data_IF_852373122772
#
_entry.id   IF_852373122772
#
_cell.length_a   1.000
_cell.length_b   1.000
_cell.length_c   1.000
_cell.angle_alpha   90.00
_cell.angle_beta   90.00
_cell.angle_gamma   90.00
#
_symmetry.space_group_name_H-M   'P 1'
#
loop_
_entity.id
_entity.type
_entity.pdbx_description
1 polymer ?
#
# COMPACT_ATOMS: atom_id res chain seq x y z
N UNK A 1 -12.42 9.63 4.68
CA UNK A 1 -13.89 8.66 3.99
C UNK A 1 -14.43 8.48 5.76
N UNK A 2 -15.73 8.30 4.44
CA UNK A 2 -16.91 8.06 5.12
C UNK A 2 -17.32 6.54 5.89
N UNK A 3 -16.41 5.36 4.87
CA UNK A 3 -17.00 3.91 4.62
C UNK A 3 -15.32 3.47 4.56
N UNK A 4 -15.34 2.37 5.55
CA UNK A 4 -14.10 1.47 5.45
C UNK A 4 -15.00 -0.10 5.57
N UNK A 5 -14.43 -0.79 4.26
CA UNK A 5 -14.86 -2.08 4.13
C UNK A 5 -13.56 -2.80 4.42
N UNK A 6 -13.24 -4.16 5.57
CA UNK A 6 -12.09 -4.93 5.59
C UNK A 6 -12.91 -6.08 4.76
N UNK A 7 -11.28 -6.84 3.97
CA UNK A 7 -11.35 -7.82 3.37
C UNK A 7 -10.78 -8.78 3.96
N UNK A 8 -10.99 -9.91 4.24
CA UNK A 8 -9.66 -10.98 4.16
C UNK A 8 -9.95 -11.75 4.24
N UNK A 9 -8.65 -13.30 4.34
CA UNK A 9 -9.42 -14.86 3.54
C UNK A 9 -9.90 -15.20 5.27
N UNK A 10 -9.80 -15.09 6.05
CA UNK A 10 -10.03 -15.11 7.16
C UNK A 10 -11.18 -14.05 7.75
N UNK A 11 -12.99 -14.26 7.64
CA UNK A 11 -13.60 -13.47 7.98
C UNK A 11 -13.91 -12.98 9.30
N UNK A 12 -13.52 -13.97 10.49
CA UNK A 12 -13.55 -13.95 11.76
C UNK A 12 -12.68 -13.25 12.12
N UNK A 13 -11.26 -13.03 11.48
CA UNK A 13 -10.21 -12.28 11.41
C UNK A 13 -10.42 -10.46 11.39
N UNK A 14 -11.54 -10.42 9.95
CA UNK A 14 -12.11 -9.11 9.61
C UNK A 14 -12.84 -8.61 10.59
N UNK A 15 -13.72 -9.10 11.07
CA UNK A 15 -14.89 -8.75 12.06
C UNK A 15 -14.20 -8.46 13.48
N UNK A 16 -12.98 -9.02 14.10
CA UNK A 16 -12.39 -8.81 14.70
C UNK A 16 -11.75 -7.70 14.62
N UNK A 17 -11.26 -7.50 13.54
CA UNK A 17 -10.36 -6.05 13.12
C UNK A 17 -11.64 -5.04 13.27
N UNK A 18 -12.67 -4.87 12.44
CA UNK A 18 -14.03 -4.14 12.47
C UNK A 18 -14.41 -3.96 14.34
N UNK A 19 -14.12 -4.87 14.62
CA UNK A 19 -14.78 -4.70 16.21
C UNK A 19 -14.01 -3.76 16.87
N UNK A 20 -12.49 -3.78 17.00
CA UNK A 20 -11.71 -3.30 17.20
C UNK A 20 -11.22 -1.76 17.28
N UNK A 21 -11.48 -1.50 15.45
CA UNK A 21 -11.65 -0.14 14.85
C UNK A 21 -12.98 0.55 15.12
N UNK A 22 -14.10 0.02 15.32
CA UNK A 22 -15.69 0.47 15.53
C UNK A 22 -15.26 1.68 16.57
N UNK A 23 -14.69 1.44 17.80
CA UNK A 23 -15.04 2.81 18.79
C UNK A 23 -13.62 3.89 18.47
N UNK A 24 -12.59 3.99 17.52
CA UNK A 24 -11.48 4.89 17.20
C UNK A 24 -12.15 5.40 15.85
N UNK A 25 -13.17 4.96 15.26
CA UNK A 25 -13.89 5.66 13.98
C UNK A 25 -14.94 5.79 14.30
N UNK A 26 -15.95 6.51 14.69
CA UNK A 26 -17.24 6.48 15.10
C UNK A 26 -18.15 7.58 14.13
N UNK A 27 -18.01 7.78 13.05
CA UNK A 27 -17.67 8.57 12.20
C UNK A 27 -17.80 7.58 10.70
N UNK A 28 -16.95 6.53 10.84
CA UNK A 28 -16.86 5.72 9.87
C UNK A 28 -18.10 4.43 9.52
N UNK A 29 -18.47 4.19 8.72
CA UNK A 29 -19.56 3.16 8.31
C UNK A 29 -18.19 2.04 7.60
N UNK A 30 -18.05 0.84 9.05
CA UNK A 30 -17.19 -0.02 8.75
C UNK A 30 -18.31 -1.16 8.54
N UNK A 31 -17.41 -2.10 7.29
CA UNK A 31 -18.30 -3.57 6.77
C UNK A 31 -16.79 -4.26 6.90
N UNK A 32 -17.09 -5.66 7.00
CA UNK A 32 -16.50 -6.70 6.37
C UNK A 32 -17.25 -7.32 5.00
N UNK A 33 -16.17 -7.66 3.58
CA UNK A 33 -16.67 -7.66 2.76
C UNK A 33 -15.76 -9.78 2.28
N UNK A 34 -16.44 -10.36 1.48
CA UNK A 34 -15.96 -11.43 1.17
C UNK A 34 -15.68 -11.84 -0.35
N UNK A 35 -16.07 -10.55 -1.21
CA UNK A 35 -16.04 -10.34 -2.66
C UNK A 35 -14.73 -8.98 -2.80
N UNK A 36 -13.25 -9.58 -2.84
CA UNK A 36 -12.33 -8.81 -2.88
C UNK A 36 -12.37 -8.03 -4.90
N UNK A 37 -12.74 -8.31 -5.23
CA UNK A 37 -13.00 -7.57 -6.81
C UNK A 37 -14.30 -6.76 -6.71
N UNK A 38 -15.16 -6.89 -6.10
CA UNK A 38 -16.09 -5.96 -6.15
C UNK A 38 -16.01 -4.82 -5.04
N UNK A 39 -14.87 -5.05 -3.82
CA UNK A 39 -14.12 -4.14 -2.91
C UNK A 39 -13.13 -3.15 -3.47
N UNK A 40 -12.77 -3.97 -4.36
CA UNK A 40 -11.20 -2.99 -4.89
C UNK A 40 -12.11 -2.30 -6.00
N UNK A 41 -13.40 -2.71 -6.80
CA UNK A 41 -13.65 -1.84 -8.04
C UNK A 41 -14.55 -0.76 -6.93
N UNK A 42 -15.17 -0.94 -6.28
CA UNK A 42 -15.73 0.19 -5.18
C UNK A 42 -15.09 1.41 -4.38
N UNK A 43 -14.04 0.53 -3.99
CA UNK A 43 -13.10 1.77 -2.91
C UNK A 43 -11.86 3.08 -4.02
N UNK A 44 -12.33 4.36 -3.34
CA UNK A 44 -11.73 5.22 -3.70
C UNK A 44 -10.16 4.67 -3.08
N UNK A 45 -10.00 4.39 -2.24
CA UNK A 45 -8.79 3.88 -1.76
C UNK A 45 -8.30 2.93 -1.01
N UNK A 46 -7.16 1.91 -1.39
CA UNK A 46 -7.24 0.29 -1.41
C UNK A 46 -5.54 0.08 -0.97
N UNK A 47 -5.81 -0.31 0.58
CA UNK A 47 -4.89 -0.78 1.64
C UNK A 47 -4.59 -2.42 1.38
N UNK A 48 -3.50 -2.28 1.05
CA UNK A 48 -3.17 -4.04 1.19
C UNK A 48 -1.68 -4.25 2.42
N UNK A 49 -2.10 -4.89 2.83
CA UNK A 49 -1.18 -5.41 4.05
C UNK A 49 -1.57 -6.70 4.77
N UNK A 50 -0.96 -7.94 3.76
CA UNK A 50 -1.28 -9.24 3.32
C UNK A 50 0.15 -9.59 3.62
N UNK A 51 0.20 -11.44 3.68
CA UNK A 51 1.01 -12.04 3.91
C UNK A 51 0.81 -12.94 2.55
N UNK A 52 0.46 -12.24 1.18
CA UNK A 52 -0.06 -13.25 -0.07
C UNK A 52 1.56 -13.33 -0.65
N UNK A 53 1.22 -14.20 -1.61
CA UNK A 53 2.51 -14.46 -2.63
C UNK A 53 2.31 -14.59 -3.78
N UNK A 54 1.17 -14.32 -4.45
CA UNK A 54 0.23 -14.35 -5.25
C UNK A 54 -0.55 -13.15 -5.59
N UNK A 55 -0.46 -12.55 -6.49
CA UNK A 55 -1.35 -10.80 -6.61
C UNK A 55 -2.84 -11.26 -5.86
N UNK A 56 -3.26 -10.24 -5.07
CA UNK A 56 -4.54 -10.17 -4.36
C UNK A 56 -5.01 -9.46 -5.34
N UNK A 57 -4.36 -8.24 -5.92
CA UNK A 57 -5.33 -6.59 -6.60
C UNK A 57 -4.58 -6.97 -8.11
N UNK A 58 -5.96 -7.02 -8.98
CA UNK A 58 -5.77 -7.23 -10.71
C UNK A 58 -5.38 -5.64 -11.03
N UNK A 59 -4.71 -5.64 -11.99
CA UNK A 59 -5.45 -4.19 -12.45
C UNK A 59 -6.53 -4.09 -13.06
N UNK A 60 -7.00 -4.85 -14.02
CA UNK A 60 -8.18 -4.83 -14.28
C UNK A 60 -9.24 -4.97 -13.59
N UNK A 61 -9.27 -4.24 -12.16
CA UNK A 61 -10.26 -4.36 -11.40
C UNK A 61 -10.09 -2.46 -11.00
N UNK A 62 -9.35 -1.77 -11.73
CA UNK A 62 -8.81 -0.42 -11.21
C UNK A 62 -9.67 0.37 -12.22
N UNK A 63 -10.34 1.70 -11.27
CA UNK A 63 -10.82 2.67 -12.11
C UNK A 63 -10.11 3.71 -11.71
N UNK A 64 -10.35 5.37 -12.69
CA UNK A 64 -9.41 6.28 -12.44
C UNK A 64 -9.72 6.51 -11.13
N UNK A 65 -9.25 7.42 -11.00
CA UNK A 65 -8.67 8.14 -9.46
C UNK A 65 -8.23 7.44 -8.64
N UNK A 66 -7.90 5.94 -8.60
CA UNK A 66 -8.13 5.35 -7.05
C UNK A 66 -6.38 5.63 -6.81
N UNK A 67 -5.88 5.23 -5.28
CA UNK A 67 -4.81 5.44 -4.74
C UNK A 67 -5.00 3.92 -3.78
N UNK A 68 -3.36 3.54 -4.21
CA UNK A 68 -3.49 1.83 -3.56
C UNK A 68 -2.43 2.26 -2.19
N UNK A 69 -2.36 2.08 -1.17
CA UNK A 69 -0.99 1.94 -0.80
C UNK A 69 -0.82 0.26 0.00
N UNK A 70 0.41 -0.06 -0.52
CA UNK A 70 1.13 -1.73 -0.67
C UNK A 70 1.80 -1.39 0.24
N UNK A 71 1.65 -2.36 1.39
CA UNK A 71 2.54 -2.51 2.37
C UNK A 71 3.15 -4.21 2.83
N UNK A 72 2.25 -5.02 2.82
CA UNK A 72 2.37 -6.72 2.71
C UNK A 72 3.37 -7.00 2.29
N UNK A 73 3.97 -6.71 1.16
CA UNK A 73 4.83 -7.52 0.44
C UNK A 73 6.49 -6.78 0.77
N UNK A 74 7.18 -7.43 1.84
CA UNK A 74 8.29 -6.55 2.08
C UNK A 74 9.59 -7.63 1.95
N UNK A 75 9.41 -9.06 1.85
CA UNK A 75 10.71 -9.64 0.70
C UNK A 75 10.30 -10.52 0.04
N UNK A 76 11.35 -10.81 -0.87
CA UNK A 76 11.52 -11.39 -2.13
C UNK A 76 10.12 -12.46 -2.77
N UNK A 77 9.48 -13.17 -1.60
CA UNK A 77 8.87 -14.19 -2.11
C UNK A 77 6.95 -13.63 -1.98
N UNK A 78 7.05 -12.47 -1.06
CA UNK A 78 5.60 -12.04 -1.17
C UNK A 78 4.93 -10.83 -2.65
N UNK A 79 3.72 -11.20 -2.47
CA UNK A 79 3.13 -10.18 -3.84
C UNK A 79 1.76 -9.97 -3.49
N UNK A 80 1.05 -8.79 -3.62
CA UNK A 80 -0.22 -8.47 -3.45
C UNK A 80 -0.76 -7.75 -4.70
N UNK A 81 0.14 -7.40 -5.74
CA UNK A 81 -0.29 -6.47 -6.96
C UNK A 81 0.36 -7.53 -8.07
N UNK A 82 -0.54 -7.06 -8.97
CA UNK A 82 0.48 -7.53 -10.61
C UNK A 82 0.97 -6.82 -11.27
N UNK A 83 1.62 -7.02 -11.94
CA UNK A 83 2.06 -5.96 -12.92
C UNK A 83 1.32 -5.40 -13.62
N UNK A 84 0.38 -5.63 -13.73
CA UNK A 84 -0.37 -4.61 -14.65
C UNK A 84 -0.80 -3.66 -13.68
N UNK A 85 -1.61 -3.98 -12.58
CA UNK A 85 -1.75 -2.72 -11.43
C UNK A 85 -0.69 -1.83 -11.44
N UNK A 86 0.36 -2.19 -11.53
CA UNK A 86 1.69 -1.58 -11.14
C UNK A 86 1.83 -0.82 -12.67
N UNK A 87 1.34 -0.83 -13.88
CA UNK A 87 1.28 -0.37 -14.70
C UNK A 87 0.48 0.61 -15.24
N UNK A 88 -0.20 0.40 -14.63
CA UNK A 88 -1.78 1.55 -14.68
C UNK A 88 -1.75 2.54 -13.98
N UNK A 89 -0.30 2.64 -12.51
CA UNK A 89 -0.61 3.77 -12.13
C UNK A 89 0.91 4.48 -12.43
N UNK A 90 0.73 6.00 -11.34
CA UNK A 90 1.95 6.53 -10.71
C UNK A 90 2.44 5.87 -9.37
N UNK A 91 3.42 5.10 -9.71
CA UNK A 91 3.95 4.41 -8.80
C UNK A 91 5.34 5.04 -7.68
N UNK A 92 4.96 5.27 -6.25
CA UNK A 92 5.65 5.82 -5.52
C UNK A 92 6.17 4.62 -4.70
N UNK A 93 7.69 4.93 -4.50
CA UNK A 93 8.24 3.51 -3.30
C UNK A 93 8.83 4.55 -2.25
N UNK A 94 9.36 3.74 -1.03
CA UNK A 94 10.12 4.22 0.03
C UNK A 94 11.71 4.72 -0.62
N UNK A 95 11.89 3.43 -1.18
CA UNK A 95 13.10 3.58 -1.72
C UNK A 95 13.50 2.35 -2.63
N UNK A 96 13.93 2.70 -3.95
CA UNK A 96 14.01 1.97 -5.14
C UNK A 96 15.06 0.57 -4.96
N UNK A 97 15.87 0.74 -4.62
CA UNK A 97 16.69 -0.48 -4.30
C UNK A 97 16.25 -1.30 -3.60
N UNK A 98 15.54 -1.03 -2.38
CA UNK A 98 14.48 -1.85 -1.76
C UNK A 98 13.79 -3.18 -2.33
N UNK A 99 13.00 -1.63 -3.22
CA UNK A 99 11.87 -2.90 -4.15
C UNK A 99 12.08 -3.44 -5.07
N UNK A 100 13.25 -3.05 -6.04
CA UNK A 100 14.02 -3.54 -7.04
C UNK A 100 14.09 -5.30 -6.72
N UNK A 101 14.07 -5.60 -5.32
CA UNK A 101 14.55 -7.00 -4.17
C UNK A 101 14.00 -7.19 -3.45
N UNK A 102 12.86 -6.27 -3.68
CA UNK A 102 11.28 -6.96 -2.69
C UNK A 102 10.01 -6.93 -3.19
N UNK A 103 9.19 -7.66 -2.40
CA UNK A 103 7.56 -7.46 -2.91
C UNK A 103 7.30 -7.50 -4.22
N UNK A 104 6.06 -6.75 -4.79
CA UNK A 104 5.03 -6.59 -5.77
C UNK A 104 6.76 -5.81 -7.12
N UNK A 105 7.22 -5.26 -7.06
CA UNK A 105 7.88 -4.64 -8.33
C UNK A 105 8.92 -5.59 -8.79
N UNK A 106 9.79 -5.87 -7.27
CA UNK A 106 10.38 -7.47 -8.00
C UNK A 106 9.69 -8.54 -8.63
N UNK A 107 8.74 -9.00 -8.46
CA UNK A 107 8.05 -10.14 -8.98
C UNK A 107 7.35 -9.38 -10.36
N UNK A 108 6.81 -8.00 -10.56
CA UNK A 108 6.53 -8.17 -11.81
C UNK A 108 7.51 -7.77 -12.54
N UNK A 109 8.65 -7.44 -12.15
CA UNK A 109 9.99 -7.10 -13.14
C UNK A 109 10.29 -8.75 -13.60
N UNK A 110 10.32 -9.64 -12.44
CA UNK A 110 10.75 -10.35 -13.05
C UNK A 110 9.59 -11.62 -13.82
N UNK A 111 8.50 -11.25 -13.81
CA UNK A 111 7.27 -12.66 -14.61
C UNK A 111 6.76 -11.74 -15.61
N UNK A 112 6.41 -10.16 -15.35
CA UNK A 112 5.54 -9.42 -16.00
C UNK A 112 6.04 -8.47 -16.66
N UNK A 113 7.19 -8.37 -17.02
CA UNK A 113 7.97 -7.55 -17.78
C UNK A 113 8.01 -6.48 -17.56
N UNK A 114 7.70 -6.05 -16.50
CA UNK A 114 7.71 -4.34 -15.81
C UNK A 114 9.29 -4.02 -15.70
N UNK A 115 9.37 -3.10 -16.11
CA UNK A 115 10.78 -1.74 -15.80
C UNK A 115 10.54 -1.03 -14.34
N UNK A 116 12.19 -1.50 -13.71
CA UNK A 116 12.00 -0.47 -13.11
C UNK A 116 11.94 1.31 -12.85
N UNK A 117 12.06 1.21 -13.99
CA UNK A 117 12.42 2.60 -15.29
C UNK A 117 10.87 3.21 -14.98
N UNK A 118 9.83 2.59 -14.58
CA UNK A 118 8.54 2.91 -14.91
C UNK A 118 7.82 3.40 -13.31
N UNK A 119 9.36 3.37 -12.67
CA UNK A 119 8.70 3.96 -11.40
C UNK A 119 8.97 5.50 -11.49
N UNK A 120 7.71 6.34 -11.13
CA UNK A 120 7.67 7.65 -10.58
C UNK A 120 8.04 8.36 -9.87
N UNK A 121 8.93 7.58 -8.56
CA UNK A 121 10.10 7.93 -7.80
C UNK A 121 10.08 7.64 -6.37
N UNK A 122 10.96 8.60 -5.49
CA UNK A 122 10.25 7.82 -4.01
C UNK A 122 9.53 8.99 -3.46
N UNK A 123 8.91 8.07 -2.39
CA UNK A 123 8.30 9.43 -1.52
C UNK A 123 8.10 10.52 -1.36
N UNK A 124 10.15 10.15 -0.43
CA UNK A 124 10.37 11.09 -0.16
C UNK A 124 10.75 12.67 -0.69
N UNK A 125 10.47 12.43 -1.99
CA UNK A 125 10.93 13.65 -2.92
C UNK A 125 9.62 14.00 -2.99
N UNK A 126 8.50 13.51 -3.30
CA UNK A 126 7.37 14.09 -2.88
C UNK A 126 7.10 14.74 -1.97
N UNK A 127 7.20 14.26 -0.60
CA UNK A 127 6.65 14.53 0.80
C UNK A 127 7.62 16.01 0.79
N UNK A 128 9.26 15.97 0.01
CA UNK A 128 9.96 17.31 0.10
C UNK A 128 9.69 18.08 -1.26
N UNK A 129 8.90 17.70 -2.07
CA UNK A 129 8.41 18.73 -2.89
C UNK A 129 9.02 19.07 -4.28
N UNK A 130 10.18 17.85 -4.37
CA UNK A 130 11.44 17.59 -5.51
C UNK A 130 10.53 16.44 -6.33
N UNK A 131 9.44 16.09 -6.23
CA UNK A 131 8.97 15.10 -6.87
C UNK A 131 7.10 15.81 -6.74
N UNK A 132 6.56 15.68 -8.53
CA UNK A 132 4.77 15.84 -7.95
C UNK A 132 4.36 14.86 -7.37
N UNK A 133 3.40 14.90 -7.07
CA UNK A 133 2.70 13.60 -6.60
C UNK A 133 1.41 13.40 -7.85
N UNK A 134 0.35 12.89 -6.99
CA UNK A 134 -0.62 12.79 -8.08
C UNK A 134 -0.92 14.54 -9.20
N UNK A 135 -0.69 14.02 -10.32
CA UNK A 135 -1.33 15.30 -11.29
C UNK A 135 -2.15 15.70 -11.95
N UNK A 136 -3.28 14.44 -11.77
CA UNK A 136 -4.85 14.76 -12.37
C UNK A 136 -5.91 13.75 -11.47
N UNK A 137 -6.83 14.38 -11.48
CA UNK A 137 -7.86 13.90 -10.37
C UNK A 137 -7.85 11.79 -10.95
N UNK A 138 -8.33 11.87 -11.92
CA UNK A 138 -8.19 10.70 -12.73
C UNK A 138 -7.13 9.43 -12.63
N UNK A 139 -5.50 9.81 -12.42
CA UNK A 139 -4.28 9.17 -12.09
C UNK A 139 -5.01 8.58 -11.12
N UNK A 140 -4.42 6.94 -11.40
CA UNK A 140 -3.98 5.80 -10.45
C UNK A 140 -2.99 6.36 -9.73
N UNK A 141 -2.53 6.41 -8.86
CA UNK A 141 -1.43 5.99 -7.81
C UNK A 141 -1.06 5.19 -6.49
N UNK A 142 -0.30 4.59 -6.54
CA UNK A 142 0.42 3.54 -5.80
C UNK A 142 1.53 3.89 -5.14
N UNK A 143 1.70 3.95 -3.89
CA UNK A 143 2.51 4.17 -2.64
C UNK A 143 2.91 2.81 -2.28
N UNK A 144 3.57 1.97 -2.79
CA UNK A 144 4.09 0.71 -2.12
C UNK A 144 5.38 0.89 -1.45
N UNK A 145 5.59 0.16 -0.53
CA UNK A 145 6.34 0.34 0.84
C UNK A 145 6.85 -1.31 1.08
N UNK A 146 8.45 -1.16 1.32
CA UNK A 146 8.95 -2.46 2.19
C UNK A 146 9.31 -2.67 3.13
N UNK A 147 9.60 -0.97 3.17
CA UNK A 147 10.44 -0.50 5.12
C UNK A 147 11.98 0.09 4.65
N UNK A 148 12.30 1.08 5.49
CA UNK A 148 13.59 1.84 5.23
C UNK A 148 14.06 1.23 6.80
N UNK A 149 15.31 1.28 7.22
CA UNK A 149 15.37 1.45 8.50
C UNK A 149 15.99 3.10 8.92
N UNK A 150 15.79 4.20 7.98
CA UNK A 150 15.63 5.71 8.39
C UNK A 150 14.42 5.88 8.95
N UNK A 151 12.96 5.37 8.70
CA UNK A 151 11.83 5.02 9.23
C UNK A 151 11.86 4.64 10.95
N UNK A 152 12.84 3.38 11.00
CA UNK A 152 12.55 2.74 12.04
C UNK A 152 13.38 3.83 13.32
N UNK A 153 14.61 3.92 12.58
CA UNK A 153 15.68 4.82 13.35
C UNK A 153 14.40 6.53 14.06
N UNK A 154 13.39 6.92 13.05
CA UNK A 154 13.08 8.30 13.57
C UNK A 154 12.28 7.74 14.46
N UNK A 155 11.36 6.49 14.20
CA UNK A 155 10.66 5.82 15.28
C UNK A 155 10.93 5.75 16.63
N UNK A 156 12.14 5.24 16.80
CA UNK A 156 12.64 4.84 17.54
C UNK A 156 13.57 5.99 18.67
N UNK A 157 13.87 7.51 17.96
CA UNK A 157 14.00 8.66 18.59
C UNK A 157 12.89 8.96 19.18
N UNK A 158 11.95 9.07 18.30
CA UNK A 158 10.51 9.73 18.50
C UNK A 158 10.13 9.15 20.03
N UNK A 159 10.43 7.81 20.62
CA UNK A 159 9.87 7.45 21.39
C UNK A 159 11.20 7.43 22.77
N UNK A 160 12.16 7.03 22.47
CA UNK A 160 13.40 7.29 23.55
C UNK A 160 13.32 8.70 24.01
N UNK A 161 13.15 9.80 23.05
CA UNK A 161 12.94 11.42 23.62
C UNK A 161 11.56 11.43 24.62
N UNK A 162 10.35 10.89 24.27
CA UNK A 162 9.03 10.56 24.77
C UNK A 162 9.21 9.91 26.13
N UNK A 163 10.21 8.62 26.32
CA UNK A 163 10.81 8.45 27.80
C UNK A 163 11.60 9.17 28.54
N UNK A 164 11.95 10.07 27.97
CA UNK A 164 13.42 10.85 28.65
C UNK A 164 14.78 10.46 28.67
N UNK A 165 15.32 9.64 27.70
CA UNK A 165 16.40 8.44 27.50
C UNK A 165 17.25 9.14 26.70
N UNK A 166 16.76 9.96 25.63
CA UNK A 166 17.62 10.82 24.61
C UNK A 166 17.03 12.79 25.35
N UNK A 167 17.98 12.89 25.45
CA UNK A 167 17.73 14.61 25.24
C UNK A 167 17.76 15.80 24.53
#
# INVERSE_FOLDING_TARGET
FTQLTICARDVSKAERLRTRLSPQLPSVQLGVATDLESTVRQADVVITATLAREPLVRGEWLRAGQHITAVGADDPTKCELDGATLRRARVFVDSVSSTEHNGDVRRAIQTDGYSIDLLAGEIGDVLSGRLQGRRSTDEITIAKFVGIGAQDLAAAEVALLRLGILR
#
